data_IF_968987755523
#
_entry.id   IF_968987755523
#
_cell.length_a   1.000
_cell.length_b   1.000
_cell.length_c   1.000
_cell.angle_alpha   90.00
_cell.angle_beta   90.00
_cell.angle_gamma   90.00
#
_symmetry.space_group_name_H-M   'P 1'
#
loop_
_entity.id
_entity.type
_entity.pdbx_description
1 polymer ?
#
# COMPACT_ATOMS: atom_id res chain seq x y z
N UNK A 1 13.60 42.33 24.43
CA UNK A 1 14.40 41.20 23.80
C UNK A 1 12.82 40.40 23.27
N UNK A 2 12.98 40.19 21.86
CA UNK A 2 12.03 39.72 21.10
C UNK A 2 11.46 38.10 21.79
N UNK A 3 10.36 37.77 21.63
CA UNK A 3 9.85 35.97 21.94
C UNK A 3 10.29 35.34 20.46
N UNK A 4 11.43 34.30 20.34
CA UNK A 4 11.54 33.25 19.54
C UNK A 4 10.59 33.02 18.71
N UNK A 5 10.01 33.47 17.56
CA UNK A 5 9.03 32.33 16.42
C UNK A 5 9.86 31.16 16.32
N UNK A 6 9.21 29.94 17.09
CA UNK A 6 9.68 28.93 16.44
C UNK A 6 8.72 28.73 15.85
N UNK A 7 9.19 28.18 14.40
CA UNK A 7 8.61 28.02 12.87
C UNK A 7 7.90 26.73 12.99
N UNK A 8 6.59 27.57 13.01
CA UNK A 8 5.56 26.08 12.28
C UNK A 8 5.52 24.86 11.70
N UNK A 9 5.48 23.92 12.56
CA UNK A 9 5.85 22.04 11.99
C UNK A 9 4.68 22.15 10.75
N UNK A 10 5.12 22.15 9.46
CA UNK A 10 4.12 21.75 8.59
C UNK A 10 4.72 20.05 8.20
N UNK A 11 3.81 19.37 7.89
CA UNK A 11 3.89 17.43 7.56
C UNK A 11 3.06 16.90 7.78
N UNK A 12 1.69 16.81 7.72
CA UNK A 12 0.55 15.82 7.89
C UNK A 12 0.66 15.20 6.39
N UNK A 13 1.73 14.50 6.66
CA UNK A 13 1.97 12.95 5.28
C UNK A 13 0.95 11.87 5.99
N UNK A 14 -0.20 11.46 5.38
CA UNK A 14 -0.89 10.64 5.31
C UNK A 14 -0.22 9.42 4.97
N UNK A 15 0.91 8.84 5.33
CA UNK A 15 2.07 7.43 4.86
C UNK A 15 1.34 6.23 5.42
N UNK A 16 1.53 5.56 4.83
CA UNK A 16 1.66 3.90 5.42
C UNK A 16 2.65 3.57 6.14
N UNK A 17 2.46 3.92 7.36
CA UNK A 17 3.47 3.75 8.34
C UNK A 17 3.67 2.04 8.53
N UNK A 18 4.50 1.32 8.68
CA UNK A 18 4.85 0.06 8.87
C UNK A 18 5.90 0.02 10.19
N UNK A 19 4.86 -0.45 11.10
CA UNK A 19 5.27 -0.56 13.02
C UNK A 19 5.19 -1.89 13.44
N UNK A 20 6.21 -2.10 13.21
CA UNK A 20 6.19 -4.05 13.90
C UNK A 20 5.48 -4.68 13.34
N UNK A 21 6.03 -6.20 13.45
CA UNK A 21 5.48 -7.52 12.79
C UNK A 21 3.79 -7.55 12.99
N UNK A 22 3.39 -6.89 13.84
CA UNK A 22 1.92 -6.87 14.09
C UNK A 22 0.83 -6.20 13.07
N UNK A 23 0.56 -7.11 11.94
CA UNK A 23 -0.22 -6.14 10.65
C UNK A 23 -1.66 -5.82 10.94
N UNK A 24 -2.18 -4.68 11.73
CA UNK A 24 -2.93 -3.94 11.92
C UNK A 24 -2.45 -2.67 11.50
N UNK A 25 -2.59 -2.12 10.59
CA UNK A 25 -3.05 -1.20 9.54
C UNK A 25 -3.90 0.14 10.19
N UNK A 26 -3.21 -0.06 11.82
CA UNK A 26 -3.98 1.29 12.56
C UNK A 26 -3.00 2.26 11.54
N UNK A 27 -3.89 3.11 10.71
CA UNK A 27 -2.95 4.82 10.73
C UNK A 27 -3.44 5.41 12.18
N UNK A 28 -2.70 5.71 13.26
CA UNK A 28 -2.92 6.34 14.29
C UNK A 28 -3.38 7.57 13.66
N UNK A 29 -4.64 7.70 13.78
CA UNK A 29 -5.48 9.25 13.68
C UNK A 29 -4.83 9.41 15.10
N UNK A 30 -4.23 9.91 15.47
CA UNK A 30 -3.88 10.74 16.92
C UNK A 30 -5.54 11.97 16.45
N UNK A 31 -6.42 11.79 17.34
CA UNK A 31 -7.25 12.24 17.70
C UNK A 31 -6.55 13.41 18.77
N UNK A 32 -6.18 14.64 18.62
CA UNK A 32 -6.06 15.58 19.06
C UNK A 32 -7.08 16.22 19.87
N UNK A 33 -7.69 15.77 21.10
CA UNK A 33 -8.86 16.36 21.61
C UNK A 33 -8.84 17.92 22.26
N UNK A 34 -9.36 18.77 21.24
CA UNK A 34 -9.19 20.27 21.79
C UNK A 34 -9.86 20.61 22.77
N UNK A 35 -9.60 20.83 24.01
CA UNK A 35 -10.42 21.44 25.28
C UNK A 35 -10.10 23.23 25.10
N UNK A 36 -11.03 23.56 25.01
CA UNK A 36 -11.56 25.26 25.28
C UNK A 36 -11.48 26.07 23.91
N UNK A 37 -12.82 26.79 23.64
CA UNK A 37 -13.09 27.43 23.12
C UNK A 37 -12.66 28.37 22.13
N UNK A 38 -14.01 29.08 21.58
CA UNK A 38 -13.76 29.78 20.64
C UNK A 38 -14.35 29.27 18.92
N UNK A 39 -15.27 29.26 18.79
CA UNK A 39 -15.85 29.57 17.26
C UNK A 39 -14.81 29.80 15.99
N UNK A 40 -14.52 29.16 15.04
CA UNK A 40 -14.17 29.11 13.66
C UNK A 40 -14.44 27.94 12.88
N UNK A 41 -15.75 28.05 12.42
CA UNK A 41 -15.77 26.86 11.53
C UNK A 41 -15.02 26.47 10.41
N UNK A 42 -14.00 26.31 10.46
CA UNK A 42 -13.19 25.81 9.34
C UNK A 42 -13.65 24.01 9.22
N UNK A 43 -14.68 23.99 7.65
CA UNK A 43 -14.92 22.10 7.61
C UNK A 43 -13.82 21.86 7.43
N UNK A 44 -13.35 20.74 8.53
CA UNK A 44 -11.71 20.03 8.18
C UNK A 44 -12.36 19.28 7.31
N UNK A 45 -11.98 18.94 5.73
CA UNK A 45 -12.26 18.47 4.28
C UNK A 45 -11.79 16.81 5.19
N UNK A 46 -12.79 16.09 5.26
CA UNK A 46 -12.66 14.70 5.81
C UNK A 46 -11.91 14.14 4.93
N UNK A 47 -10.77 13.85 5.80
CA UNK A 47 -9.31 13.23 4.38
C UNK A 47 -10.13 11.58 4.43
N UNK A 48 -10.08 11.32 2.83
CA UNK A 48 -10.40 10.05 2.59
C UNK A 48 -9.66 9.44 3.81
N UNK A 49 -9.87 7.88 4.22
CA UNK A 49 -9.10 6.79 4.61
C UNK A 49 -8.23 6.10 3.57
N UNK A 50 -6.88 5.97 3.84
CA UNK A 50 -5.91 5.20 3.04
C UNK A 50 -6.73 3.96 2.44
N UNK A 51 -7.42 3.71 2.76
CA UNK A 51 -8.36 2.08 2.01
C UNK A 51 -9.02 2.58 1.04
N UNK A 52 -9.23 4.14 1.00
CA UNK A 52 -9.83 4.21 -0.55
C UNK A 52 -9.15 4.80 -1.73
N UNK A 53 -7.64 4.68 -1.63
CA UNK A 53 -6.80 4.75 -2.40
C UNK A 53 -6.16 2.96 -2.68
N UNK A 54 -6.90 2.28 -2.17
CA UNK A 54 -6.63 0.44 -2.44
C UNK A 54 -7.19 0.46 -3.85
N UNK A 55 -6.24 0.01 -4.39
CA UNK A 55 -6.40 -0.45 -6.30
C UNK A 55 -6.57 -1.86 -6.00
N UNK A 56 -7.80 -3.02 -6.62
CA UNK A 56 -7.77 -3.90 -7.12
C UNK A 56 -7.92 -4.55 -8.67
N UNK A 57 -7.12 -5.09 -8.54
CA UNK A 57 -6.61 -5.84 -10.55
C UNK A 57 -7.11 -7.59 -10.36
N UNK A 58 -7.72 -8.34 -11.21
CA UNK A 58 -7.74 -9.34 -11.46
C UNK A 58 -6.96 -9.84 -12.74
N UNK A 59 -5.91 -10.88 -13.11
CA UNK A 59 -5.27 -10.67 -13.86
C UNK A 59 -5.10 -12.54 -14.17
N UNK A 60 -4.96 -12.60 -15.64
CA UNK A 60 -3.82 -13.60 -16.16
C UNK A 60 -3.35 -13.61 -17.09
N UNK A 61 -1.79 -14.49 -16.94
CA UNK A 61 -0.90 -14.33 -18.13
C UNK A 61 -0.73 -15.81 -18.79
N UNK A 62 -0.82 -15.52 -20.15
CA UNK A 62 -1.14 -16.37 -21.07
C UNK A 62 -0.42 -18.06 -20.66
N UNK A 63 -0.42 -18.90 -20.38
CA UNK A 63 -0.13 -20.07 -20.52
C UNK A 63 1.79 -20.26 -21.10
N UNK A 64 1.79 -19.64 -22.05
CA UNK A 64 3.46 -19.27 -22.82
C UNK A 64 4.42 -19.27 -21.82
N UNK A 65 4.00 -18.00 -20.66
CA UNK A 65 5.22 -17.03 -19.54
C UNK A 65 5.29 -18.43 -18.50
N UNK A 66 4.27 -19.76 -18.06
CA UNK A 66 4.87 -20.31 -17.60
C UNK A 66 4.39 -19.84 -15.70
N UNK A 67 4.81 -18.89 -15.77
CA UNK A 67 4.43 -17.98 -13.61
C UNK A 67 4.24 -16.81 -13.84
N UNK A 68 3.48 -16.19 -12.98
CA UNK A 68 3.47 -14.89 -12.04
C UNK A 68 4.53 -14.45 -12.45
N UNK A 69 5.51 -15.00 -11.90
CA UNK A 69 6.69 -14.07 -11.37
C UNK A 69 8.04 -13.92 -12.30
N UNK A 70 7.33 -14.20 -13.77
CA UNK A 70 8.08 -13.71 -15.41
C UNK A 70 7.28 -12.74 -15.67
N UNK A 71 5.96 -12.39 -15.28
CA UNK A 71 5.13 -11.29 -15.42
C UNK A 71 5.07 -9.93 -14.56
N UNK A 72 5.50 -10.77 -13.18
CA UNK A 72 5.15 -9.23 -12.27
C UNK A 72 6.69 -9.45 -11.36
N UNK A 73 7.26 -8.71 -10.96
CA UNK A 73 7.97 -8.89 -10.34
C UNK A 73 8.01 -8.41 -8.75
N UNK A 74 8.36 -9.03 -7.25
CA UNK A 74 7.98 -8.45 -6.44
C UNK A 74 8.91 -8.24 -5.75
N UNK A 75 9.45 -6.88 -5.08
CA UNK A 75 10.21 -6.70 -4.13
C UNK A 75 10.07 -6.20 -2.54
N UNK A 76 11.19 -5.56 -2.00
CA UNK A 76 10.95 -5.26 -0.50
C UNK A 76 10.57 -6.27 0.03
N UNK A 77 10.15 -5.97 1.52
CA UNK A 77 10.02 -7.38 2.39
C UNK A 77 10.29 -6.83 3.55
N UNK A 78 9.65 -7.75 4.75
CA UNK A 78 9.63 -7.38 6.23
C UNK A 78 11.25 -7.70 6.68
N UNK A 79 12.08 -8.27 6.24
CA UNK A 79 13.36 -8.51 6.52
C UNK A 79 14.46 -7.51 6.18
N UNK A 80 13.81 -6.80 5.50
CA UNK A 80 13.81 -5.30 4.95
C UNK A 80 14.01 -4.25 5.39
N UNK A 81 12.92 -4.01 6.78
CA UNK A 81 12.03 -3.11 7.04
C UNK A 81 10.80 -2.17 6.07
N UNK A 82 10.55 -3.12 4.60
CA UNK A 82 9.78 -2.51 3.79
C UNK A 82 8.76 -3.33 3.52
N UNK A 83 7.59 -2.74 3.07
CA UNK A 83 6.54 -3.48 2.34
C UNK A 83 6.99 -4.10 1.33
N UNK A 84 6.51 -5.38 0.93
CA UNK A 84 6.86 -5.78 -0.01
C UNK A 84 5.72 -4.72 -1.58
N UNK A 85 6.58 -4.78 -2.56
CA UNK A 85 5.72 -3.70 -3.45
C UNK A 85 6.14 -4.50 -4.88
N UNK A 86 5.22 -3.50 -5.74
CA UNK A 86 5.51 -4.31 -7.61
C UNK A 86 6.67 -3.51 -8.04
N UNK A 87 7.40 -4.56 -8.80
CA UNK A 87 8.14 -4.16 -9.35
C UNK A 87 8.12 -3.79 -10.86
N UNK A 88 9.32 -4.37 -12.21
CA UNK A 88 8.79 -4.69 -13.55
C UNK A 88 7.37 -4.90 -13.43
N UNK A 89 6.27 -4.89 -14.10
CA UNK A 89 5.08 -5.83 -14.86
C UNK A 89 5.41 -5.73 -16.46
N UNK A 90 5.04 -6.77 -16.88
CA UNK A 90 5.01 -7.04 -18.52
C UNK A 90 3.89 -6.94 -19.18
N UNK A 91 2.67 -5.80 -18.79
CA UNK A 91 1.56 -5.82 -19.18
C UNK A 91 1.14 -6.78 -20.77
N UNK A 92 1.77 -6.67 -21.60
CA UNK A 92 1.57 -7.40 -22.78
C UNK A 92 1.82 -8.57 -22.73
N UNK A 93 1.93 -9.10 -21.57
CA UNK A 93 1.74 -10.64 -21.24
C UNK A 93 0.45 -10.97 -20.63
N UNK A 94 -0.14 -10.11 -19.94
CA UNK A 94 -1.31 -10.06 -19.21
C UNK A 94 -2.50 -9.77 -19.65
N UNK A 95 -3.45 -10.39 -19.26
CA UNK A 95 -5.56 -10.47 -19.78
C UNK A 95 -5.57 -9.94 -18.13
N UNK A 96 -6.45 -8.68 -18.19
CA UNK A 96 -7.03 -7.89 -17.12
C UNK A 96 -8.61 -7.96 -17.29
N UNK A 97 -8.55 -9.22 -16.20
CA UNK A 97 -10.48 -9.32 -15.88
C UNK A 97 -11.07 -8.18 -15.28
N UNK A 98 -9.88 -7.43 -14.45
CA UNK A 98 -11.03 -6.32 -13.69
C UNK A 98 -9.80 -5.57 -12.76
N UNK A 99 -10.01 -3.73 -13.05
CA UNK A 99 -9.38 -3.45 -12.19
C UNK A 99 -8.24 -2.89 -12.93
N UNK A 100 -7.32 -1.71 -12.32
CA UNK A 100 -6.15 -1.63 -13.22
C UNK A 100 -4.51 -2.54 -12.45
N UNK A 101 -3.99 -2.33 -13.89
CA UNK A 101 -2.64 -3.15 -13.31
C UNK A 101 -1.53 -2.34 -12.07
N UNK A 102 -1.08 -3.02 -11.10
CA UNK A 102 -0.41 -2.35 -10.32
C UNK A 102 0.83 -1.66 -11.36
N UNK A 103 1.24 -0.21 -10.51
CA UNK A 103 2.09 0.23 -11.23
C UNK A 103 3.79 0.07 -10.23
N UNK A 104 4.88 0.13 -11.02
CA UNK A 104 6.27 -0.18 -10.31
C UNK A 104 6.04 1.09 -9.34
N UNK A 105 6.39 0.17 -8.10
CA UNK A 105 6.43 0.88 -6.80
C UNK A 105 4.88 1.01 -5.93
N UNK A 106 4.11 0.31 -6.77
CA UNK A 106 2.87 0.32 -5.44
C UNK A 106 3.07 -0.86 -4.45
N UNK A 107 2.63 -0.91 -3.39
CA UNK A 107 2.95 -1.71 -1.99
C UNK A 107 1.80 -2.46 -2.61
N UNK A 108 2.18 -4.11 -2.22
CA UNK A 108 1.29 -5.16 -2.31
C UNK A 108 0.85 -5.43 -1.08
N UNK A 109 -0.40 -5.09 -0.68
CA UNK A 109 -1.17 -5.26 0.54
C UNK A 109 -1.95 -6.97 0.33
N UNK A 110 -2.61 -7.52 -0.58
CA UNK A 110 -2.96 -8.88 -0.54
C UNK A 110 -3.22 -9.72 -2.12
N UNK A 111 -2.76 -10.59 -1.76
CA UNK A 111 -2.85 -11.66 -3.02
C UNK A 111 -4.10 -12.62 -3.08
N UNK A 112 -4.98 -13.04 -3.46
CA UNK A 112 -6.22 -13.55 -3.79
C UNK A 112 -6.75 -13.73 -2.00
N UNK A 113 -6.68 -12.80 -1.25
CA UNK A 113 -7.14 -12.70 -0.13
C UNK A 113 -6.40 -12.52 1.14
N UNK A 114 -5.45 -13.62 0.55
CA UNK A 114 -4.24 -13.32 1.31
C UNK A 114 -3.11 -12.23 1.88
N UNK A 115 -3.04 -11.84 3.13
CA UNK A 115 -2.26 -10.61 3.29
C UNK A 115 -0.79 -10.94 2.88
N UNK A 116 -0.34 -10.09 1.96
CA UNK A 116 1.19 -10.30 2.34
C UNK A 116 2.08 -8.78 2.35
N UNK A 117 1.65 -7.26 3.01
CA UNK A 117 2.29 -6.87 3.24
C UNK A 117 3.11 -6.52 4.52
N UNK A 118 3.28 -7.96 5.52
CA UNK A 118 4.13 -8.02 6.57
C UNK A 118 4.82 -9.06 6.45
N UNK A 119 4.95 -9.63 5.50
CA UNK A 119 5.95 -11.13 5.16
C UNK A 119 7.02 -10.53 4.61
N UNK A 120 8.24 -11.73 4.93
CA UNK A 120 9.50 -11.41 4.07
C UNK A 120 9.40 -11.36 2.00
N UNK A 121 10.28 -11.03 1.92
CA UNK A 121 10.41 -11.25 0.40
C UNK A 121 10.02 -12.60 -0.15
N UNK A 122 10.64 -13.73 0.68
CA UNK A 122 10.42 -15.16 0.83
C UNK A 122 9.17 -15.48 0.93
N UNK A 123 8.71 -15.32 1.66
CA UNK A 123 7.00 -15.52 2.01
C UNK A 123 5.89 -15.02 1.11
N UNK A 124 6.06 -13.62 0.30
CA UNK A 124 5.48 -13.24 -0.30
C UNK A 124 5.43 -13.96 -1.30
N UNK A 125 6.70 -14.30 -2.12
CA UNK A 125 7.04 -14.57 -3.47
C UNK A 125 6.20 -16.19 -2.87
N UNK A 126 6.45 -17.16 -2.07
CA UNK A 126 5.61 -18.19 -1.83
C UNK A 126 3.70 -18.18 -2.46
N UNK A 127 3.76 -16.80 -1.53
CA UNK A 127 1.95 -16.78 -1.51
C UNK A 127 1.89 -16.67 -3.04
N UNK A 128 2.53 -15.42 -3.55
CA UNK A 128 2.37 -15.50 -5.12
C UNK A 128 2.24 -17.12 -6.00
N UNK A 129 3.70 -17.28 -5.91
CA UNK A 129 3.09 -18.77 -6.69
C UNK A 129 2.60 -19.84 -6.47
N UNK A 130 1.98 -19.62 -4.97
CA UNK A 130 0.89 -20.60 -4.66
C UNK A 130 -0.23 -20.48 -5.58
N UNK A 131 -0.70 -19.74 -6.00
CA UNK A 131 -1.91 -19.10 -6.56
C UNK A 131 -2.25 -19.17 -8.36
N UNK A 132 -2.90 -20.07 -8.85
CA UNK A 132 -2.94 -19.96 -10.24
C UNK A 132 -3.84 -18.78 -10.73
N UNK A 133 -4.02 -18.63 -12.26
CA UNK A 133 -4.62 -17.53 -12.80
C UNK A 133 -6.54 -17.98 -12.86
N UNK A 134 -7.32 -16.68 -12.59
CA UNK A 134 -6.84 -15.44 -12.29
C UNK A 134 -6.27 -14.93 -10.95
N UNK A 135 -5.18 -14.22 -10.96
CA UNK A 135 -5.02 -13.90 -9.34
C UNK A 135 -5.28 -12.40 -9.24
N UNK A 136 -6.15 -11.99 -7.92
CA UNK A 136 -6.36 -10.42 -7.61
C UNK A 136 -5.42 -10.37 -6.75
N UNK A 137 -4.74 -9.08 -6.82
CA UNK A 137 -4.15 -8.44 -6.18
C UNK A 137 -4.94 -7.07 -5.73
N UNK A 138 -3.99 -6.78 -4.68
CA UNK A 138 -4.74 -5.68 -3.67
C UNK A 138 -3.54 -4.58 -3.85
N UNK A 139 -2.89 -3.54 -4.27
CA UNK A 139 -2.36 -2.29 -4.43
C UNK A 139 -2.66 -1.29 -3.66
N UNK A 140 -1.61 -0.23 -2.75
CA UNK A 140 -1.33 1.35 -2.52
C UNK A 140 -0.45 1.70 -3.36
N UNK A 141 -0.69 2.73 -3.93
CA UNK A 141 0.62 3.72 -3.89
C UNK A 141 1.01 4.62 -2.59
N UNK A 142 2.35 4.60 -2.61
CA UNK A 142 2.92 4.76 -1.23
C UNK A 142 2.84 6.17 -1.09
N UNK A 143 2.33 6.45 -0.01
CA UNK A 143 1.96 8.18 0.68
C UNK A 143 3.31 8.76 0.51
N UNK A 144 3.28 9.75 -0.55
CA UNK A 144 4.58 10.79 -0.02
C UNK A 144 4.14 11.81 0.63
#
# INVERSE_FOLDING_TARGET
>A
MSPRRRRKARGKTEGIVAFGCCFEVRITQHWQGDEGGKTMSKTLKKKKHWSAKIQECSVSWGGSVGELMAVVEVRGGAELGQFPYVGHVVSEAMVIHGGRLPSPGDVLLEVNGTPVSGLTNRDSLAVVRHFREPIRLKTVKPGV
#
